data_IF_103897643740
#
_entry.id   IF_103897643740
#
_cell.length_a   1.000
_cell.length_b   1.000
_cell.length_c   1.000
_cell.angle_alpha   90.00
_cell.angle_beta   90.00
_cell.angle_gamma   90.00
#
_symmetry.space_group_name_H-M   'P 1'
#
loop_
_entity.id
_entity.type
_entity.pdbx_description
1 polymer ?
#
# COMPACT_ATOMS: atom_id res chain seq x y z
N UNK A 1 57.63 -21.43 -5.69
CA UNK A 1 57.04 -21.17 -4.36
C UNK A 1 56.59 -19.84 -4.09
N UNK A 2 55.24 -19.72 -4.86
CA UNK A 2 53.71 -20.09 -4.25
C UNK A 2 52.77 -18.34 -4.03
N UNK A 3 52.49 -17.41 -4.89
CA UNK A 3 51.63 -16.80 -4.66
C UNK A 3 50.17 -17.64 -3.98
N UNK A 4 49.84 -16.72 -2.84
CA UNK A 4 48.29 -16.85 -2.93
C UNK A 4 47.46 -15.36 -2.81
N UNK A 5 47.11 -15.18 -4.17
CA UNK A 5 45.92 -14.76 -4.28
C UNK A 5 44.68 -15.35 -3.98
N UNK A 6 44.22 -14.68 -3.36
CA UNK A 6 42.85 -15.14 -1.98
C UNK A 6 41.77 -14.07 -2.97
N UNK A 7 41.50 -14.62 -3.86
CA UNK A 7 39.94 -13.70 -4.24
C UNK A 7 38.90 -14.12 -3.41
N UNK A 8 38.42 -13.41 -2.47
CA UNK A 8 37.08 -13.24 -1.89
C UNK A 8 36.13 -12.16 -2.21
N UNK A 9 35.17 -13.02 -2.44
CA UNK A 9 33.42 -12.89 -2.99
C UNK A 9 32.90 -11.67 -3.28
N UNK A 10 32.91 -10.70 -4.58
CA UNK A 10 31.88 -10.14 -4.54
C UNK A 10 30.67 -10.47 -4.24
N UNK A 11 30.29 -9.62 -3.03
CA UNK A 11 28.80 -9.40 -2.51
C UNK A 11 27.90 -9.14 -3.64
N UNK A 12 27.05 -10.31 -4.18
CA UNK A 12 25.86 -10.24 -5.06
C UNK A 12 25.45 -9.10 -5.15
N UNK A 13 25.57 -7.85 -6.05
CA UNK A 13 24.71 -6.93 -6.26
C UNK A 13 22.94 -7.03 -5.96
N UNK A 14 22.90 -7.36 -4.96
CA UNK A 14 21.36 -6.95 -4.54
C UNK A 14 20.64 -6.31 -5.95
N UNK A 15 19.66 -6.70 -6.68
CA UNK A 15 19.09 -6.22 -7.64
C UNK A 15 18.21 -5.47 -7.66
N UNK A 16 18.21 -4.24 -6.69
CA UNK A 16 16.75 -3.56 -6.68
C UNK A 16 16.08 -2.73 -7.93
N UNK A 17 14.89 -3.31 -7.50
CA UNK A 17 14.02 -2.92 -9.12
C UNK A 17 14.03 -0.97 -9.07
N UNK A 18 14.85 -1.06 -9.86
CA UNK A 18 14.71 0.78 -10.31
C UNK A 18 12.99 1.32 -10.29
N UNK A 19 12.78 2.28 -10.18
CA UNK A 19 11.49 3.41 -9.88
C UNK A 19 10.47 2.99 -10.92
N UNK A 20 11.56 2.83 -12.81
CA UNK A 20 10.88 2.80 -13.67
C UNK A 20 10.27 1.67 -14.23
N UNK A 21 11.18 0.76 -13.76
CA UNK A 21 10.73 -0.99 -13.59
C UNK A 21 9.70 -1.54 -12.72
N UNK A 22 9.47 -0.78 -11.44
CA UNK A 22 8.37 -0.42 -10.36
C UNK A 22 6.96 -0.14 -11.12
N UNK A 23 7.30 1.40 -11.66
CA UNK A 23 6.22 1.89 -12.62
C UNK A 23 5.64 0.94 -13.60
N UNK A 24 5.90 0.43 -14.36
CA UNK A 24 6.36 -0.27 -15.41
C UNK A 24 5.20 -1.24 -15.28
N UNK A 25 5.62 -2.10 -13.76
CA UNK A 25 4.90 -3.40 -12.93
C UNK A 25 3.05 -2.87 -12.69
N UNK A 26 3.69 -1.40 -12.33
CA UNK A 26 1.81 -1.45 -11.50
C UNK A 26 1.55 -0.83 -12.49
N UNK A 27 1.71 -0.10 -13.37
CA UNK A 27 0.52 -0.06 -14.27
C UNK A 27 0.41 -1.11 -15.64
N UNK A 28 1.08 -2.31 -15.42
CA UNK A 28 0.46 -3.55 -15.87
C UNK A 28 -0.46 -4.36 -14.67
N UNK A 29 -0.49 -4.11 -13.62
CA UNK A 29 -1.06 -4.68 -12.63
C UNK A 29 -2.51 -4.01 -12.18
N UNK A 30 -2.35 -2.68 -11.72
CA UNK A 30 -3.26 -1.92 -11.40
C UNK A 30 -4.88 -1.74 -11.72
N UNK A 31 -4.64 -1.74 -13.19
CA UNK A 31 -5.97 -2.03 -13.96
C UNK A 31 -7.41 -3.58 -13.44
N UNK A 32 -6.22 -4.65 -13.78
CA UNK A 32 -6.53 -5.93 -13.17
C UNK A 32 -6.73 -5.91 -11.72
N UNK A 33 -6.40 -5.67 -10.58
CA UNK A 33 -6.75 -5.51 -9.43
C UNK A 33 -8.08 -4.29 -9.10
N UNK A 34 -7.68 -2.97 -9.48
CA UNK A 34 -8.73 -2.37 -10.09
C UNK A 34 -10.72 -3.00 -9.95
N UNK A 35 -10.14 -3.68 -11.24
CA UNK A 35 -11.10 -4.12 -11.63
C UNK A 35 -11.82 -6.11 -10.52
N UNK A 36 -10.45 -6.42 -10.22
CA UNK A 36 -10.61 -7.71 -9.48
C UNK A 36 -11.49 -7.01 -7.82
N UNK A 37 -10.83 -6.15 -7.29
CA UNK A 37 -11.27 -5.71 -6.18
C UNK A 37 -12.51 -4.86 -6.13
N UNK A 38 -13.51 -4.38 -7.79
CA UNK A 38 -14.20 -3.55 -7.67
C UNK A 38 -14.54 -1.79 -7.45
N UNK A 39 -13.41 -1.89 -7.93
CA UNK A 39 -13.13 -0.18 -7.47
C UNK A 39 -13.02 0.86 -8.82
N UNK A 40 -13.50 0.14 -10.25
CA UNK A 40 -13.36 0.70 -11.17
C UNK A 40 -14.23 2.46 -11.38
N UNK A 41 -14.90 2.14 -10.58
CA UNK A 41 -15.48 3.95 -10.78
C UNK A 41 -14.63 4.89 -9.82
N UNK A 42 -13.14 4.20 -9.25
CA UNK A 42 -12.48 5.27 -8.64
C UNK A 42 -11.33 5.59 -9.62
N UNK A 43 -10.91 7.04 -9.66
CA UNK A 43 -10.20 7.32 -9.97
C UNK A 43 -8.38 7.31 -9.27
N UNK A 44 -8.03 6.44 -9.78
CA UNK A 44 -6.37 6.00 -8.50
C UNK A 44 -5.50 6.50 -9.21
N UNK A 45 -4.48 6.72 -9.13
CA UNK A 45 -3.12 7.36 -9.52
C UNK A 45 -1.84 6.65 -8.30
N UNK A 46 -1.42 6.22 -8.98
CA UNK A 46 -0.05 6.10 -8.53
C UNK A 46 1.51 6.60 -8.61
N UNK A 47 2.42 7.12 -7.03
CA UNK A 47 3.53 8.14 -7.02
C UNK A 47 4.25 7.19 -6.59
N UNK A 48 5.39 7.76 -7.07
CA UNK A 48 6.69 6.53 -6.43
C UNK A 48 7.69 7.71 -5.83
N UNK A 49 7.99 7.55 -3.99
CA UNK A 49 8.35 8.67 -3.07
C UNK A 49 8.53 8.13 -1.86
N UNK A 50 9.10 9.21 -0.90
CA UNK A 50 9.19 8.26 0.37
C UNK A 50 7.47 8.35 1.05
N UNK A 51 6.95 7.48 1.96
CA UNK A 51 5.48 8.05 2.99
C UNK A 51 6.08 9.07 3.55
N UNK A 52 4.49 9.40 4.48
CA UNK A 52 4.81 10.37 5.37
C UNK A 52 5.24 9.84 6.37
N UNK A 53 4.91 8.44 7.15
CA UNK A 53 5.77 7.91 7.95
C UNK A 53 7.40 6.99 7.38
N UNK A 54 8.41 7.10 7.61
CA UNK A 54 9.21 6.61 7.18
C UNK A 54 9.20 5.08 7.25
N UNK A 55 8.72 4.46 8.10
CA UNK A 55 8.26 3.03 8.55
C UNK A 55 7.39 2.62 7.41
N UNK A 56 7.15 3.47 6.99
CA UNK A 56 6.20 2.88 5.68
C UNK A 56 6.10 2.89 4.44
N UNK A 57 6.04 1.08 3.68
CA UNK A 57 6.53 0.99 2.45
C UNK A 57 5.32 1.50 1.54
N UNK A 58 3.97 2.15 2.03
CA UNK A 58 3.07 2.24 0.72
C UNK A 58 2.40 3.43 1.91
N UNK A 59 1.24 4.21 1.67
CA UNK A 59 0.08 4.52 1.95
C UNK A 59 -0.88 5.26 0.83
N UNK A 60 -2.11 5.20 1.56
CA UNK A 60 -3.08 5.69 0.53
C UNK A 60 -3.90 7.21 1.21
N UNK A 61 -3.50 7.78 -0.40
CA UNK A 61 -4.56 9.63 0.28
C UNK A 61 -6.13 9.19 -0.27
N UNK A 62 -6.88 9.64 -0.26
CA UNK A 62 -8.58 9.38 -0.34
C UNK A 62 -9.58 10.34 -0.31
N UNK A 63 -10.64 10.57 -1.57
CA UNK A 63 -11.55 11.83 -1.17
C UNK A 63 -12.48 11.20 -1.74
N UNK A 64 -13.27 10.50 -0.61
CA UNK A 64 -14.60 9.68 -0.78
C UNK A 64 -15.27 10.01 -2.05
N UNK A 65 -15.45 11.70 -1.36
CA UNK A 65 -16.58 12.27 -2.13
C UNK A 65 -16.49 12.56 -3.69
N UNK A 66 -15.38 12.34 -4.29
CA UNK A 66 -15.03 12.42 -5.90
C UNK A 66 -14.64 10.63 -6.34
N UNK A 67 -14.69 9.60 -5.33
CA UNK A 67 -13.82 8.61 -5.90
C UNK A 67 -12.51 8.70 -6.57
N UNK A 68 -11.87 9.29 -5.61
CA UNK A 68 -10.34 10.05 -5.88
C UNK A 68 -9.75 9.02 -4.89
N UNK A 69 -8.27 8.45 -5.37
CA UNK A 69 -7.48 8.37 -4.51
C UNK A 69 -6.09 8.17 -5.41
N UNK A 70 -4.91 8.51 -4.09
CA UNK A 70 -3.86 8.42 -4.84
C UNK A 70 -2.82 7.60 -3.80
N UNK A 71 -2.47 6.46 -4.47
CA UNK A 71 -1.38 5.76 -3.57
C UNK A 71 -0.13 6.03 -3.39
N UNK A 72 0.73 6.35 -2.51
CA UNK A 72 2.40 6.48 -2.79
C UNK A 72 2.91 4.96 -2.43
N UNK A 73 3.87 4.77 -3.33
CA UNK A 73 4.66 3.29 -2.63
C UNK A 73 6.09 4.32 -2.56
N UNK A 74 6.88 3.80 -1.84
CA UNK A 74 8.20 3.82 -1.38
C UNK A 74 9.21 2.87 -1.99
N UNK A 75 10.26 3.17 -2.69
CA UNK A 75 11.28 2.44 -3.68
C UNK A 75 12.12 2.04 -2.55
N UNK A 76 12.29 2.72 -1.30
CA UNK A 76 13.05 2.07 -0.76
C UNK A 76 12.58 1.32 -0.15
N UNK A 77 11.38 0.60 0.35
CA UNK A 77 11.47 -0.47 0.90
C UNK A 77 10.39 -1.59 0.13
N UNK A 78 11.21 -1.67 -1.33
CA UNK A 78 10.41 -2.60 -2.27
C UNK A 78 11.77 -3.20 -2.90
N UNK A 79 12.22 -4.64 -2.56
CA UNK A 79 13.03 -5.02 -3.35
C UNK A 79 12.62 -6.06 -4.21
N UNK A 80 10.87 -6.74 -4.19
CA UNK A 80 10.62 -7.83 -5.30
C UNK A 80 9.38 -6.94 -5.87
N UNK A 81 9.02 -7.34 -6.96
CA UNK A 81 7.65 -7.60 -7.60
C UNK A 81 6.55 -7.88 -6.46
N UNK A 82 6.62 -9.02 -6.07
CA UNK A 82 5.76 -9.90 -5.01
C UNK A 82 5.11 -8.68 -4.22
N UNK A 83 6.60 -8.12 -2.96
CA UNK A 83 6.57 -6.89 -2.24
C UNK A 83 5.49 -5.62 -2.88
N UNK A 84 6.23 -5.06 -4.33
CA UNK A 84 5.08 -4.29 -4.84
C UNK A 84 3.91 -4.57 -4.79
N UNK A 85 3.70 -5.80 -5.25
CA UNK A 85 1.96 -6.41 -5.84
C UNK A 85 1.42 -6.49 -4.25
N UNK A 86 2.20 -6.60 -3.06
CA UNK A 86 1.74 -7.01 -1.83
C UNK A 86 1.03 -5.44 -1.27
N UNK A 87 2.10 -4.49 -1.54
CA UNK A 87 1.77 -3.48 -1.20
C UNK A 87 0.71 -2.68 -2.08
N UNK A 88 0.73 -2.14 -3.35
CA UNK A 88 -0.67 -2.59 -3.69
C UNK A 88 -1.84 -3.06 -3.72
N UNK A 89 -1.61 -4.12 -3.57
CA UNK A 89 -3.08 -4.55 -3.00
C UNK A 89 -3.48 -4.43 -1.52
N UNK A 90 -2.67 -3.97 -0.76
CA UNK A 90 -2.95 -3.53 0.61
C UNK A 90 -3.49 -2.00 0.65
N UNK A 91 -3.59 -0.91 -0.52
CA UNK A 91 -3.51 0.58 -0.85
C UNK A 91 -4.80 0.15 -1.48
N UNK A 92 -5.00 -0.96 -1.71
CA UNK A 92 -6.71 -0.59 -2.91
C UNK A 92 -7.51 -1.51 -1.82
N UNK A 93 -7.07 -2.25 -1.52
CA UNK A 93 -8.22 -2.28 0.22
C UNK A 93 -8.34 -1.58 1.00
N UNK A 94 -7.54 -0.61 1.31
CA UNK A 94 -8.13 0.87 1.71
C UNK A 94 -9.42 1.58 0.92
N UNK A 95 -9.02 1.59 -0.59
CA UNK A 95 -9.98 2.26 -1.50
C UNK A 95 -11.13 1.76 -1.32
N UNK A 96 -11.43 0.57 -1.12
CA UNK A 96 -12.27 -0.33 -1.39
C UNK A 96 -13.12 0.14 0.07
N UNK A 97 -12.41 0.17 1.17
CA UNK A 97 -13.01 0.34 2.23
C UNK A 97 -12.87 1.96 2.50
N UNK A 98 -13.10 2.58 1.75
CA UNK A 98 -13.31 4.03 2.14
C UNK A 98 -14.72 4.48 2.17
N UNK A 99 -15.72 4.30 2.00
CA UNK A 99 -16.88 4.03 2.38
C UNK A 99 -16.70 4.41 3.90
N UNK A 100 -16.30 3.61 4.65
CA UNK A 100 -15.94 3.79 6.38
C UNK A 100 -15.78 5.06 6.87
N UNK A 101 -15.24 5.64 5.65
CA UNK A 101 -14.47 7.15 6.33
C UNK A 101 -15.50 8.24 6.10
N UNK A 102 -16.88 7.93 5.18
CA UNK A 102 -17.97 8.53 5.42
C UNK A 102 -18.47 8.54 6.63
N UNK A 103 -19.03 7.23 6.89
CA UNK A 103 -19.35 7.13 8.54
C UNK A 103 -18.57 7.56 9.78
N UNK A 104 -17.46 7.48 9.22
CA UNK A 104 -16.21 8.52 10.42
C UNK A 104 -16.22 9.64 10.52
N UNK A 105 -16.33 10.49 9.19
CA UNK A 105 -16.61 12.10 9.22
C UNK A 105 -17.60 12.41 10.01
N UNK A 106 -19.03 11.50 9.55
CA UNK A 106 -20.35 12.56 10.07
C UNK A 106 -20.11 11.95 11.88
N UNK A 107 -19.65 10.75 12.46
CA UNK A 107 -19.76 10.52 14.11
C UNK A 107 -18.41 11.24 14.74
N UNK A 108 -17.55 11.86 13.76
CA UNK A 108 -16.61 12.22 14.21
C UNK A 108 -16.66 14.26 14.19
N UNK A 109 -17.41 14.45 13.30
CA UNK A 109 -17.70 15.61 13.17
C UNK A 109 -17.71 16.88 14.16
N UNK A 110 -18.42 16.74 15.09
CA UNK A 110 -18.93 17.34 16.25
C UNK A 110 -17.57 17.39 17.72
N UNK A 111 -16.23 16.73 17.04
CA UNK A 111 -15.41 16.46 18.24
C UNK A 111 -14.18 17.49 17.90
N UNK A 112 -13.72 17.65 19.06
CA UNK A 112 -12.43 19.17 18.92
C UNK A 112 -11.35 18.17 18.78
N UNK A 113 -10.44 18.41 17.95
CA UNK A 113 -9.12 18.37 17.18
C UNK A 113 -8.37 17.65 18.57
N UNK A 114 -7.72 16.74 18.42
CA UNK A 114 -6.62 16.63 19.57
C UNK A 114 -6.92 16.03 20.97
N UNK A 115 -8.31 16.30 21.12
CA UNK A 115 -8.68 15.93 22.39
C UNK A 115 -8.45 14.32 22.74
N UNK A 116 -8.92 13.75 23.92
CA UNK A 116 -8.17 12.47 23.95
C UNK A 116 -9.16 11.82 23.59
N UNK A 117 -10.40 12.20 23.63
CA UNK A 117 -12.02 11.22 22.90
C UNK A 117 -11.52 11.47 21.19
N UNK A 118 -10.74 12.16 20.81
CA UNK A 118 -10.04 12.07 18.96
C UNK A 118 -9.38 11.60 18.63
N UNK A 119 -8.00 11.52 19.57
CA UNK A 119 -7.12 10.37 19.65
C UNK A 119 -7.11 8.98 19.72
N UNK A 120 -8.72 8.74 21.01
CA UNK A 120 -8.97 7.37 20.98
C UNK A 120 -9.68 6.90 19.69
N UNK A 121 -10.73 7.75 19.21
CA UNK A 121 -11.13 7.43 17.91
C UNK A 121 -10.41 7.24 16.93
N UNK A 122 -9.32 7.74 16.71
CA UNK A 122 -8.34 8.02 15.44
C UNK A 122 -7.25 6.51 15.59
N UNK A 123 -7.14 5.89 17.10
CA UNK A 123 -6.53 4.85 17.03
C UNK A 123 -7.67 3.62 16.88
N UNK A 124 -8.46 3.29 17.35
CA UNK A 124 -9.56 2.33 16.95
C UNK A 124 -10.24 2.65 15.75
N UNK A 125 -10.24 3.23 15.10
CA UNK A 125 -10.35 3.62 13.83
C UNK A 125 -9.39 3.18 12.94
N UNK A 126 -7.89 3.37 13.28
CA UNK A 126 -6.74 3.27 12.69
C UNK A 126 -6.47 1.62 12.56
N UNK A 127 -6.83 1.23 13.85
CA UNK A 127 -6.70 -0.36 14.07
C UNK A 127 -7.85 -1.44 13.77
N UNK A 128 -8.77 -0.73 13.39
CA UNK A 128 -9.84 -1.28 12.87
C UNK A 128 -10.11 -1.61 11.14
N UNK A 129 -9.68 -0.24 10.66
CA UNK A 129 -9.39 -0.49 9.29
C UNK A 129 -8.38 -1.26 9.30
N UNK A 130 -6.97 -1.16 9.22
CA UNK A 130 -6.37 -2.17 8.98
C UNK A 130 -6.12 -4.00 9.74
N UNK A 131 -7.23 -3.94 10.39
CA UNK A 131 -7.86 -5.14 10.65
C UNK A 131 -8.18 -5.72 9.77
N UNK A 132 -9.47 -5.13 9.13
CA UNK A 132 -10.45 -5.37 7.91
C UNK A 132 -9.48 -5.30 6.51
N UNK A 133 -8.46 -4.40 6.48
CA UNK A 133 -7.39 -5.04 5.30
C UNK A 133 -6.89 -6.07 5.18
N UNK A 134 -6.27 -6.45 6.56
CA UNK A 134 -5.17 -7.63 6.97
C UNK A 134 -6.56 -9.06 6.42
N UNK A 135 -7.50 -9.02 7.00
CA UNK A 135 -8.54 -9.96 6.46
C UNK A 135 -9.03 -10.37 5.38
N UNK A 136 -9.53 -8.85 4.56
CA UNK A 136 -9.63 -9.09 2.96
C UNK A 136 -8.68 -9.69 2.12
N UNK A 137 -6.93 -9.39 2.52
CA UNK A 137 -5.77 -9.57 1.71
C UNK A 137 -5.74 -10.75 2.41
N UNK A 138 -5.98 -11.76 3.49
CA UNK A 138 -5.44 -13.43 3.33
C UNK A 138 -6.99 -13.55 2.58
N UNK A 139 -7.96 -13.42 2.67
CA UNK A 139 -9.53 -13.83 1.11
C UNK A 139 -8.45 -13.91 -0.08
N UNK A 140 -8.01 -12.87 -0.42
CA UNK A 140 -7.73 -12.02 -1.67
C UNK A 140 -6.22 -13.27 -2.40
N UNK A 141 -5.13 -13.36 -1.18
CA UNK A 141 -4.32 -14.09 -1.18
C UNK A 141 -4.82 -15.70 -1.71
N UNK A 142 -5.81 -16.19 -0.79
CA UNK A 142 -6.20 -17.64 -0.55
C UNK A 142 -7.00 -17.65 -1.91
N UNK A 143 -7.46 -16.94 -2.79
CA UNK A 143 -7.97 -17.15 -4.16
C UNK A 143 -7.14 -17.34 -5.20
N UNK A 144 -5.61 -17.52 -4.75
CA UNK A 144 -4.85 -17.60 -5.85
C UNK A 144 -4.61 -18.79 -6.20
N UNK A 145 -5.62 -19.56 -6.19
CA UNK A 145 -5.74 -21.18 -6.20
C UNK A 145 -6.50 -21.22 -7.50
N UNK A 146 -7.56 -20.48 -7.93
CA UNK A 146 -8.68 -20.43 -9.40
C UNK A 146 -8.11 -19.47 -10.40
N UNK A 147 -7.74 -20.39 -11.23
CA UNK A 147 -7.77 -19.38 -12.21
C UNK A 147 -5.75 -19.59 -12.71
#
# INVERSE_FOLDING_TARGET
MSEKSEVVHSSGDEVHLTVEQMREYVEELLPLWIQRLGCPHWSISVTYGPCSNPDWSAQCSRQVAYDVAEITLDPAHHDSKEEIERSLIHELLHVKLAVFDLYRNVVTQNRLPGTAADREESALWEFTIEQAVKDLRRMVSGMGGLF
#
